data_IF_311584639846
#
_entry.id   IF_311584639846
#
_cell.length_a   1.000
_cell.length_b   1.000
_cell.length_c   1.000
_cell.angle_alpha   90.00
_cell.angle_beta   90.00
_cell.angle_gamma   90.00
#
_symmetry.space_group_name_H-M   'P 1'
#
loop_
_entity.id
_entity.type
_entity.pdbx_description
1 polymer ?
#
# COMPACT_ATOMS: atom_id res chain seq x y z
N UNK A 1 -26.60 -10.65 -19.86
CA UNK A 1 -25.04 -10.26 -20.42
C UNK A 1 -24.55 -10.56 -18.92
N UNK A 2 -24.24 -12.18 -18.79
CA UNK A 2 -23.74 -12.82 -17.13
C UNK A 2 -22.83 -11.44 -17.09
N UNK A 3 -22.82 -10.85 -15.95
CA UNK A 3 -21.68 -10.35 -15.12
C UNK A 3 -20.34 -11.06 -15.12
N UNK A 4 -19.32 -11.17 -15.32
CA UNK A 4 -17.85 -11.59 -15.38
C UNK A 4 -17.65 -11.42 -13.95
N UNK A 5 -17.80 -12.36 -12.31
CA UNK A 5 -17.43 -11.72 -11.40
C UNK A 5 -16.15 -11.63 -11.21
N UNK A 6 -15.21 -10.83 -10.84
CA UNK A 6 -14.24 -10.94 -10.44
C UNK A 6 -13.72 -11.94 -8.82
N UNK A 7 -13.13 -12.99 -9.44
CA UNK A 7 -12.51 -13.22 -8.00
C UNK A 7 -11.67 -12.86 -7.34
N UNK A 8 -12.62 -12.00 -6.19
CA UNK A 8 -11.32 -11.02 -5.16
C UNK A 8 -10.71 -11.74 -4.33
N UNK A 9 -10.75 -12.83 -3.91
CA UNK A 9 -9.63 -13.47 -3.30
C UNK A 9 -8.25 -14.23 -4.05
N UNK A 10 -8.25 -13.48 -5.32
CA UNK A 10 -7.05 -13.97 -5.92
C UNK A 10 -5.79 -12.88 -5.03
N UNK A 11 -4.65 -14.03 -4.77
CA UNK A 11 -3.69 -13.18 -4.17
C UNK A 11 -2.98 -12.52 -4.88
N UNK A 12 -2.26 -11.27 -5.11
CA UNK A 12 -1.51 -10.77 -5.70
C UNK A 12 0.15 -10.54 -5.26
N UNK A 13 0.04 -11.33 -3.80
CA UNK A 13 1.28 -11.51 -2.97
C UNK A 13 0.61 -12.11 -1.64
N UNK A 14 1.94 -12.72 -0.66
CA UNK A 14 1.54 -13.27 0.43
C UNK A 14 0.41 -12.80 1.58
N UNK A 15 0.46 -11.39 1.57
CA UNK A 15 -0.72 -10.40 2.56
C UNK A 15 -1.01 -9.65 1.86
N UNK A 16 -1.51 -9.68 0.30
CA UNK A 16 -2.23 -9.03 -0.43
C UNK A 16 -3.52 -9.43 -1.54
N UNK A 17 -4.57 -9.26 -1.29
CA UNK A 17 -5.23 -9.89 -2.54
C UNK A 17 -5.92 -8.72 -3.56
N UNK A 18 -6.42 -9.12 -4.55
CA UNK A 18 -7.09 -8.64 -6.07
C UNK A 18 -7.72 -7.89 -5.20
N UNK A 19 -9.28 -8.36 -4.47
CA UNK A 19 -9.88 -7.49 -3.72
C UNK A 19 -10.15 -6.05 -2.96
N UNK A 20 -8.75 -5.79 -2.32
CA UNK A 20 -8.17 -5.05 -1.49
C UNK A 20 -7.85 -3.91 -2.68
N UNK A 21 -7.09 -4.73 -3.57
CA UNK A 21 -6.36 -3.49 -4.78
C UNK A 21 -7.44 -2.91 -5.62
N UNK A 22 -8.60 -3.48 -5.66
CA UNK A 22 -9.49 -3.19 -6.38
C UNK A 22 -10.88 -2.62 -5.71
N UNK A 23 -10.73 -2.58 -4.50
CA UNK A 23 -12.00 -1.73 -3.31
C UNK A 23 -12.33 -0.56 -3.68
N UNK A 24 -13.77 -0.24 -3.79
CA UNK A 24 -13.79 1.11 -4.01
C UNK A 24 -15.17 1.24 -3.45
N UNK A 25 -15.44 2.41 -2.84
CA UNK A 25 -16.63 3.01 -2.59
C UNK A 25 -17.57 3.33 -3.39
N UNK A 26 -17.19 3.47 -4.52
CA UNK A 26 -18.39 3.94 -5.75
C UNK A 26 -19.44 2.92 -5.99
N UNK A 27 -20.06 3.04 -6.10
CA UNK A 27 -21.28 2.31 -7.15
C UNK A 27 -20.87 2.46 -8.67
N UNK A 28 -20.47 1.73 -9.05
CA UNK A 28 -20.04 1.90 -10.76
C UNK A 28 -20.44 0.39 -11.55
N UNK A 29 -21.02 1.03 -12.66
CA UNK A 29 -21.84 0.22 -13.71
C UNK A 29 -20.58 -0.71 -14.53
N UNK A 30 -19.69 -0.76 -14.12
CA UNK A 30 -18.21 -1.47 -15.01
C UNK A 30 -17.80 -2.64 -14.22
N UNK A 31 -18.06 -2.28 -12.62
CA UNK A 31 -17.75 -3.28 -11.49
C UNK A 31 -16.57 -3.09 -10.91
N UNK A 32 -15.87 -1.52 -11.51
CA UNK A 32 -14.41 -1.33 -11.21
C UNK A 32 -13.38 -3.10 -11.87
N UNK A 33 -13.50 -4.14 -12.55
CA UNK A 33 -13.04 -4.70 -13.01
C UNK A 33 -11.12 -4.70 -13.96
N UNK A 34 -10.41 -4.51 -12.91
CA UNK A 34 -9.01 -4.23 -13.66
C UNK A 34 -8.51 -5.35 -14.99
N UNK A 35 -8.10 -5.05 -16.07
CA UNK A 35 -7.30 -5.53 -17.28
C UNK A 35 -6.27 -6.54 -16.93
N UNK A 36 -6.26 -7.47 -17.42
CA UNK A 36 -5.32 -8.47 -16.94
C UNK A 36 -3.49 -7.81 -16.69
N UNK A 37 -3.40 -6.48 -17.78
CA UNK A 37 -2.18 -6.00 -17.47
C UNK A 37 -2.20 -4.96 -16.32
N UNK A 38 -3.39 -4.50 -15.58
CA UNK A 38 -3.24 -3.48 -14.41
C UNK A 38 -3.11 -4.99 -13.70
N UNK A 39 -3.77 -5.73 -13.39
CA UNK A 39 -3.65 -6.70 -12.34
C UNK A 39 -1.87 -7.56 -11.95
N UNK A 40 -1.26 -7.57 -13.31
CA UNK A 40 -0.14 -7.82 -13.38
C UNK A 40 0.87 -6.54 -12.73
N UNK A 41 0.49 -5.44 -13.05
CA UNK A 41 1.21 -4.04 -12.33
C UNK A 41 0.89 -3.77 -11.07
N UNK A 42 -0.41 -4.05 -10.19
CA UNK A 42 -0.68 -4.78 -9.14
C UNK A 42 0.38 -5.60 -8.40
N UNK A 43 0.27 -6.48 -9.01
CA UNK A 43 1.38 -7.98 -8.60
C UNK A 43 2.91 -6.87 -8.28
N UNK A 44 3.44 -6.62 -8.92
CA UNK A 44 4.62 -6.30 -8.98
C UNK A 44 4.64 -5.35 -7.83
N UNK A 45 3.40 -4.27 -7.77
CA UNK A 45 3.72 -3.08 -6.90
C UNK A 45 3.73 -4.22 -5.45
N UNK A 46 2.89 -5.16 -5.41
CA UNK A 46 2.64 -5.75 -4.09
C UNK A 46 4.15 -6.76 -3.45
N UNK A 47 4.30 -7.61 -4.54
CA UNK A 47 5.54 -8.33 -4.06
C UNK A 47 6.65 -7.76 -4.39
N UNK A 48 7.07 -7.23 -4.92
CA UNK A 48 8.35 -5.98 -4.91
C UNK A 48 8.44 -4.88 -4.12
N UNK A 49 7.06 -4.39 -3.84
CA UNK A 49 7.33 -3.00 -2.39
C UNK A 49 6.72 -3.24 -1.45
N UNK A 50 5.04 -3.51 -1.49
CA UNK A 50 4.41 -3.49 -0.10
C UNK A 50 4.98 -4.85 0.54
N UNK A 51 5.14 -5.67 0.17
CA UNK A 51 5.90 -6.59 1.16
C UNK A 51 6.78 -6.46 1.14
N UNK A 52 7.71 -6.06 1.19
CA UNK A 52 9.36 -5.47 1.49
C UNK A 52 8.76 -3.97 2.52
N UNK A 53 7.66 -3.32 2.26
CA UNK A 53 7.49 -1.96 3.30
C UNK A 53 6.57 -2.88 4.49
N UNK A 54 5.66 -3.81 4.55
CA UNK A 54 5.55 -4.43 5.23
C UNK A 54 6.62 -4.75 6.43
N UNK A 55 7.44 -5.69 5.78
CA UNK A 55 8.38 -6.53 6.56
C UNK A 55 9.19 -5.48 7.48
N UNK A 56 9.75 -4.46 6.65
CA UNK A 56 10.40 -3.48 7.16
C UNK A 56 9.58 -3.06 8.11
N UNK A 57 8.72 -2.45 8.15
CA UNK A 57 7.63 -1.63 9.04
C UNK A 57 7.38 -2.49 10.63
N UNK A 58 7.67 -4.01 10.25
CA UNK A 58 7.11 -4.76 11.19
C UNK A 58 8.38 -5.48 12.11
N UNK A 59 9.34 -4.95 11.27
CA UNK A 59 11.14 -5.63 11.38
C UNK A 59 11.54 -4.11 12.62
N UNK A 60 10.96 -2.75 12.35
CA UNK A 60 11.47 -1.71 12.86
C UNK A 60 10.88 -1.29 13.84
N UNK A 61 9.52 -1.30 13.97
CA UNK A 61 8.20 -1.01 14.74
C UNK A 61 7.72 -1.52 15.61
N UNK A 62 7.34 -3.02 14.86
CA UNK A 62 6.61 -4.32 15.49
C UNK A 62 6.43 -4.31 17.54
N UNK A 63 7.59 -3.85 17.48
CA UNK A 63 7.96 -4.14 18.95
C UNK A 63 7.52 -2.84 20.29
N UNK A 64 7.27 -1.92 18.84
CA UNK A 64 6.94 -0.60 19.84
C UNK A 64 5.24 -0.34 20.49
N UNK A 65 4.87 -1.17 21.36
CA UNK A 65 4.10 -1.45 21.78
C UNK A 65 3.82 -0.09 22.75
N UNK A 66 2.74 0.71 23.51
CA UNK A 66 2.95 1.55 24.61
C UNK A 66 3.53 1.02 25.30
N UNK A 67 4.64 1.97 25.71
CA UNK A 67 5.51 1.22 27.11
C UNK A 67 4.84 1.56 28.31
N UNK A 68 3.86 0.87 29.02
CA UNK A 68 3.34 1.31 30.02
C UNK A 68 4.33 0.70 31.12
N UNK A 69 5.46 1.41 31.61
CA UNK A 69 6.05 1.02 32.62
C UNK A 69 5.60 0.80 33.71
N UNK A 70 6.42 -0.44 33.66
CA UNK A 70 6.84 -0.78 35.74
C UNK A 70 7.68 -1.99 35.68
N UNK A 71 8.74 -1.63 35.98
CA UNK A 71 9.85 -3.24 36.11
C UNK A 71 9.08 -4.47 36.87
N UNK A 72 9.75 -5.61 36.30
CA UNK A 72 10.63 -6.18 37.19
C UNK A 72 11.08 -7.32 36.50
N UNK A 73 12.26 -7.39 36.73
CA UNK A 73 13.35 -8.70 35.82
C UNK A 73 13.33 -10.00 36.64
N UNK A 74 12.82 -10.96 35.74
CA UNK A 74 13.39 -12.32 35.84
C UNK A 74 12.58 -13.21 35.57
N UNK A 75 13.18 -14.30 34.60
CA UNK A 75 12.84 -15.88 34.18
C UNK A 75 12.52 -16.42 32.81
N UNK A 76 13.20 -16.65 32.48
CA UNK A 76 12.77 -18.52 31.82
C UNK A 76 12.77 -17.74 30.32
N UNK A 77 13.66 -18.40 29.03
CA UNK A 77 13.94 -18.40 27.95
C UNK A 77 12.89 -19.92 27.19
N UNK A 78 11.76 -20.10 27.56
CA UNK A 78 11.82 -21.16 26.76
C UNK A 78 10.84 -20.44 25.66
N UNK A 79 10.88 -20.85 24.56
CA UNK A 79 10.95 -20.72 23.03
C UNK A 79 9.33 -20.69 22.99
N UNK A 80 8.75 -19.27 22.83
CA UNK A 80 7.68 -18.47 22.66
C UNK A 80 7.98 -18.84 20.70
N UNK A 81 6.98 -19.27 20.66
CA UNK A 81 6.38 -19.07 18.89
C UNK A 81 6.97 -17.75 19.00
N UNK A 82 7.52 -17.61 17.23
CA UNK A 82 7.82 -16.27 16.40
C UNK A 82 6.62 -15.63 16.05
N UNK A 83 5.25 -16.25 16.60
CA UNK A 83 3.96 -15.75 15.59
C UNK A 83 3.23 -14.64 16.71
N UNK A 84 3.86 -14.12 17.80
CA UNK A 84 3.14 -13.49 18.15
C UNK A 84 3.37 -11.58 18.15
N UNK A 85 4.34 -11.11 16.95
CA UNK A 85 4.54 -10.02 17.27
C UNK A 85 3.30 -9.34 16.41
N UNK A 86 2.90 -8.19 17.22
CA UNK A 86 2.13 -7.64 16.91
C UNK A 86 2.37 -6.77 15.75
N UNK A 87 1.60 -7.75 14.57
CA UNK A 87 1.59 -7.46 13.58
C UNK A 87 0.91 -5.77 12.66
N UNK A 88 1.63 -4.81 12.43
CA UNK A 88 0.86 -3.65 11.75
C UNK A 88 1.09 -4.07 10.57
N UNK A 89 -0.51 -3.61 9.96
CA UNK A 89 -0.88 -4.51 8.55
C UNK A 89 -0.60 -2.83 7.79
N UNK A 90 -0.42 -3.31 6.59
CA UNK A 90 -0.13 -2.16 5.25
C UNK A 90 -1.64 -1.82 4.72
N UNK A 91 -2.21 -1.09 4.82
CA UNK A 91 -4.05 -0.51 4.46
C UNK A 91 -3.78 -0.32 2.93
N UNK A 92 -4.27 -0.83 2.31
CA UNK A 92 -4.69 -0.02 1.37
C UNK A 92 -5.92 0.75 0.94
N UNK A 93 -6.32 1.88 0.67
CA UNK A 93 -7.18 2.64 0.31
C UNK A 93 -8.33 2.57 -0.89
N UNK A 94 -6.76 2.45 -2.09
CA UNK A 94 -7.11 2.21 -3.50
C UNK A 94 -6.29 1.80 -4.29
N UNK A 95 -6.47 1.10 -4.90
CA UNK A 95 -4.85 0.70 -6.20
C UNK A 95 -5.75 0.92 -7.11
N UNK A 96 -6.62 -0.16 -7.85
CA UNK A 96 -7.21 -0.01 -9.70
C UNK A 96 -8.17 0.59 -9.33
N UNK A 97 -8.31 1.96 -10.69
CA UNK A 97 -9.53 2.83 -10.49
C UNK A 97 -9.79 2.20 -11.89
N UNK A 98 -11.46 1.59 -12.54
CA UNK A 98 -11.87 2.10 -13.72
C UNK A 98 -11.65 3.28 -13.78
N UNK A 99 -12.34 4.16 -15.41
CA UNK A 99 -11.98 5.23 -15.67
C UNK A 99 -13.66 6.18 -15.16
N UNK A 100 -14.28 5.26 -14.90
CA UNK A 100 -15.88 5.42 -13.83
C UNK A 100 -15.68 5.88 -12.55
N UNK A 101 -14.76 4.78 -11.76
CA UNK A 101 -14.16 5.60 -10.74
C UNK A 101 -13.26 6.38 -10.56
N UNK A 102 -12.52 6.70 -11.53
CA UNK A 102 -11.59 7.54 -11.56
C UNK A 102 -12.00 9.05 -11.66
N UNK A 103 -12.97 9.43 -12.53
CA UNK A 103 -13.87 10.63 -12.45
C UNK A 103 -14.70 10.75 -11.31
N UNK A 104 -15.18 9.60 -10.97
CA UNK A 104 -16.16 10.05 -9.50
C UNK A 104 -15.33 10.51 -8.17
N UNK A 105 -14.13 10.23 -8.41
CA UNK A 105 -13.30 10.66 -7.29
C UNK A 105 -12.33 11.93 -7.51
N UNK A 106 -12.74 12.10 -8.33
CA UNK A 106 -11.81 13.53 -9.09
C UNK A 106 -10.55 13.18 -9.39
N UNK A 107 -10.25 11.60 -9.75
CA UNK A 107 -8.64 11.69 -10.26
C UNK A 107 -8.23 12.13 -11.33
N UNK A 108 -7.20 12.45 -11.79
CA UNK A 108 -5.87 12.96 -12.95
C UNK A 108 -6.57 12.50 -14.08
N UNK A 109 -6.62 12.79 -15.76
CA UNK A 109 -6.94 11.85 -16.71
C UNK A 109 -6.06 10.20 -16.86
N UNK A 110 -4.48 10.59 -16.77
CA UNK A 110 -3.68 10.02 -17.19
C UNK A 110 -3.30 9.14 -15.41
N UNK A 111 -4.02 9.70 -14.29
CA UNK A 111 -4.06 8.58 -13.58
C UNK A 111 -3.06 7.48 -13.01
N UNK A 112 -1.75 7.05 -12.29
CA UNK A 112 -1.55 5.87 -12.43
C UNK A 112 -2.33 4.39 -11.94
N UNK A 113 -3.48 5.11 -11.58
CA UNK A 113 -4.56 4.20 -11.37
C UNK A 113 -5.17 3.20 -12.01
N UNK A 114 -5.56 3.51 -13.23
CA UNK A 114 -6.21 3.35 -13.95
C UNK A 114 -5.77 2.03 -14.64
N UNK A 115 -4.38 1.89 -14.68
CA UNK A 115 -3.04 0.84 -14.95
C UNK A 115 -2.87 -0.06 -14.29
N UNK A 116 -3.58 0.01 -12.83
CA UNK A 116 -2.61 -0.17 -11.65
C UNK A 116 -1.74 -0.33 -11.61
N UNK A 117 -0.96 1.27 -11.75
CA UNK A 117 -0.03 1.00 -11.51
C UNK A 117 0.77 1.91 -10.22
N UNK A 118 -0.37 2.26 -9.56
CA UNK A 118 -0.11 3.02 -8.47
C UNK A 118 -1.15 2.38 -6.92
N UNK A 119 -0.79 2.54 -5.71
CA UNK A 119 -1.62 2.52 -4.87
C UNK A 119 -1.85 3.37 -3.41
N UNK A 120 -2.68 3.78 -3.25
CA UNK A 120 -2.78 4.68 -1.66
C UNK A 120 -2.66 4.08 -0.58
N UNK A 121 -1.88 4.11 0.27
CA UNK A 121 -1.79 3.59 1.61
C UNK A 121 -2.17 4.20 2.72
N UNK A 122 -2.88 3.88 3.53
CA UNK A 122 -3.39 5.01 4.79
C UNK A 122 -2.19 4.70 5.57
N UNK A 123 -2.00 5.93 6.36
CA UNK A 123 -1.28 6.77 7.60
C UNK A 123 -2.37 6.69 8.32
N UNK A 124 -2.32 6.25 9.54
CA UNK A 124 -2.90 7.26 11.04
C UNK A 124 -1.79 8.01 11.64
N UNK A 125 -1.26 9.03 10.96
CA UNK A 125 -0.79 10.53 11.21
C UNK A 125 0.73 10.45 10.58
N UNK A 126 0.96 12.11 10.46
CA UNK A 126 2.07 12.29 9.84
C UNK A 126 3.84 11.48 10.10
N UNK A 127 3.47 11.29 11.41
CA UNK A 127 4.77 10.05 11.67
C UNK A 127 4.81 9.25 11.01
N UNK A 128 3.97 8.47 11.25
CA UNK A 128 3.86 7.14 10.09
C UNK A 128 3.85 7.12 8.54
N UNK A 129 3.51 8.60 8.23
CA UNK A 129 3.20 8.86 6.52
C UNK A 129 4.97 9.11 6.84
N UNK A 130 5.85 9.97 7.43
CA UNK A 130 7.36 9.60 7.19
C UNK A 130 8.10 8.62 7.14
N UNK A 131 7.96 7.94 8.17
CA UNK A 131 8.32 6.47 8.17
C UNK A 131 8.38 5.86 7.20
N UNK A 132 7.10 5.51 6.54
CA UNK A 132 6.54 4.31 5.74
C UNK A 132 6.88 5.11 4.24
N UNK A 133 7.28 6.15 3.95
CA UNK A 133 8.14 7.11 2.35
C UNK A 133 9.59 6.85 2.67
N UNK A 134 10.13 6.90 4.17
CA UNK A 134 11.42 6.61 4.21
C UNK A 134 11.72 5.20 4.00
N UNK A 135 11.31 4.30 4.16
CA UNK A 135 11.52 3.19 4.43
C UNK A 135 10.88 2.06 2.82
N UNK A 136 10.21 2.99 1.64
CA UNK A 136 10.02 3.09 0.50
C UNK A 136 11.09 3.74 -0.42
N UNK A 137 11.58 4.82 0.64
CA UNK A 137 13.25 5.30 -0.27
C UNK A 137 14.40 4.16 -0.02
N UNK A 138 14.35 3.45 0.98
CA UNK A 138 15.34 2.66 1.56
C UNK A 138 15.42 1.39 0.50
N UNK A 139 14.27 0.75 0.29
CA UNK A 139 13.94 -0.56 -0.44
C UNK A 139 14.32 -0.10 -1.97
N UNK A 140 13.98 1.49 -2.34
CA UNK A 140 14.48 1.85 -3.91
C UNK A 140 16.10 1.99 -3.81
N UNK A 141 16.64 2.24 -3.05
CA UNK A 141 18.00 2.46 -3.37
C UNK A 141 19.08 1.26 -3.09
N UNK A 142 18.24 0.25 -1.90
CA UNK A 142 18.87 -0.49 -1.63
C UNK A 142 18.54 -1.88 -2.82
N UNK A 143 17.85 -1.94 -3.17
CA UNK A 143 17.35 -2.84 -4.60
C UNK A 143 17.59 -2.49 -6.02
N UNK A 144 18.13 -1.06 -5.78
CA UNK A 144 18.48 -0.19 -7.40
C UNK A 144 16.63 -0.31 -7.86
N UNK A 145 16.07 -0.81 -7.28
CA UNK A 145 14.31 -0.43 -8.41
C UNK A 145 13.86 0.81 -8.05
N UNK A 146 13.42 1.50 -9.61
CA UNK A 146 12.67 2.67 -9.18
C UNK A 146 11.01 2.89 -9.05
N UNK A 147 10.97 3.81 -8.89
CA UNK A 147 9.39 4.45 -9.14
C UNK A 147 9.26 5.40 -9.24
N UNK A 148 7.19 5.31 -10.27
CA UNK A 148 7.15 6.32 -10.71
C UNK A 148 6.71 8.01 -9.46
N UNK A 149 6.18 7.34 -8.79
CA UNK A 149 5.38 8.53 -7.86
C UNK A 149 5.76 8.31 -6.33
N UNK A 150 6.06 9.20 -5.45
CA UNK A 150 5.49 8.99 -3.95
C UNK A 150 5.15 10.16 -3.16
N UNK A 151 3.85 10.48 -3.08
CA UNK A 151 3.63 11.68 -2.99
C UNK A 151 2.84 11.69 -1.31
N UNK A 152 3.41 12.09 -0.54
CA UNK A 152 2.76 12.06 0.74
C UNK A 152 1.27 13.32 0.78
N UNK A 153 0.31 12.62 1.10
CA UNK A 153 -0.77 13.02 1.08
C UNK A 153 -1.43 13.41 2.33
N UNK A 154 -1.91 15.09 2.31
CA UNK A 154 -3.03 15.42 3.45
C UNK A 154 -4.20 16.08 2.75
N UNK A 155 -5.18 15.38 3.50
CA UNK A 155 -6.27 16.27 3.45
C UNK A 155 -7.38 16.09 4.81
N UNK A 156 -7.38 17.35 4.97
CA UNK A 156 -7.77 17.76 6.95
C UNK A 156 -7.05 16.68 7.54
N UNK A 157 -7.86 15.57 8.39
CA UNK A 157 -7.14 14.80 9.41
C UNK A 157 -6.70 13.60 8.56
N UNK A 158 -6.82 13.44 7.84
CA UNK A 158 -6.55 12.49 6.34
C UNK A 158 -4.95 12.17 6.34
N UNK A 159 -4.24 11.01 6.58
CA UNK A 159 -3.15 10.77 5.85
C UNK A 159 -3.04 9.59 5.07
N UNK A 160 -1.72 10.12 3.58
CA UNK A 160 -1.93 9.05 2.81
C UNK A 160 -0.89 8.77 2.09
N UNK A 161 -0.11 7.68 1.82
CA UNK A 161 1.08 7.79 0.62
C UNK A 161 0.12 7.47 -0.34
N UNK A 162 0.46 8.19 -1.27
CA UNK A 162 0.40 7.82 -2.72
C UNK A 162 1.77 6.71 -3.37
N UNK A 163 1.47 6.43 -3.71
CA UNK A 163 2.84 5.26 -4.73
C UNK A 163 2.39 4.81 -5.70
N UNK A 164 3.42 5.01 -6.88
CA UNK A 164 3.17 4.28 -8.38
C UNK A 164 4.34 3.79 -8.55
N UNK A 165 4.06 3.14 -8.97
CA UNK A 165 5.40 2.07 -10.02
C UNK A 165 4.92 1.51 -11.59
N UNK A 166 5.42 2.08 -12.22
CA UNK A 166 5.16 2.15 -14.23
C UNK A 166 6.29 0.92 -14.54
N UNK A 167 5.96 -0.14 -15.31
CA UNK A 167 6.92 -0.73 -15.61
C UNK A 167 8.10 -0.26 -16.67
N UNK A 168 7.76 1.11 -17.23
CA UNK A 168 9.41 1.74 -17.41
C UNK A 168 9.07 3.13 -17.40
N UNK A 169 10.06 3.78 -17.40
CA UNK A 169 10.20 5.36 -17.46
C UNK A 169 9.55 6.16 -16.02
N UNK A 170 9.73 5.11 -14.79
CA UNK A 170 10.05 5.75 -13.34
C UNK A 170 10.39 7.03 -13.22
N UNK A 171 9.78 8.15 -12.65
CA UNK A 171 10.55 9.90 -12.85
C UNK A 171 10.76 9.93 -11.36
N UNK A 172 10.74 8.85 -10.31
CA UNK A 172 11.09 9.07 -8.83
C UNK A 172 11.11 10.27 -8.34
N UNK A 173 10.02 10.75 -8.89
CA UNK A 173 8.90 12.10 -8.65
C UNK A 173 8.72 12.14 -6.81
N UNK A 174 9.30 12.76 -6.51
CA UNK A 174 8.76 12.86 -4.70
C UNK A 174 7.72 14.23 -4.47
N UNK A 175 6.91 13.97 -3.47
CA UNK A 175 6.07 15.49 -3.88
C UNK A 175 5.45 15.19 -2.03
N UNK A 176 4.82 16.52 -1.75
CA UNK A 176 4.00 16.76 -0.69
C UNK A 176 2.63 17.60 -0.65
N UNK A 177 1.64 16.47 -1.09
CA UNK A 177 0.02 17.29 -0.89
C UNK A 177 -0.41 17.62 0.19
N UNK A 178 -0.63 18.82 0.69
CA UNK A 178 -1.12 19.34 1.94
C UNK A 178 -2.60 20.18 1.49
N UNK A 179 -2.96 19.90 2.00
CA UNK A 179 -4.71 20.72 0.71
C UNK A 179 -5.73 20.30 1.89
#
# INVERSE_FOLDING_TARGET
MNKVEMNKNIKLSEHFTLGELTKTSYHTTDGNIPSHMAIENLRNICENWLEDLRYSQNTLYGDSGPSTGSGTVKGDRSQESEDSRNDIPIIITSGYRSEEVNMKCGGAKNSNHLTGCAVDIRCYGPEQMIRMAGILLDIADGTKRDFDELILEKRGTTYWIHFAVRPKDNRRKILFDCR
#
